data_IF_407679547384
#
_entry.id   IF_407679547384
#
_cell.length_a   1.000
_cell.length_b   1.000
_cell.length_c   1.000
_cell.angle_alpha   90.00
_cell.angle_beta   90.00
_cell.angle_gamma   90.00
#
_symmetry.space_group_name_H-M   'P 1'
#
loop_
_entity.id
_entity.type
_entity.pdbx_description
1 polymer ?
#
# COMPACT_ATOMS: atom_id res chain seq x y z
N UNK A 1 13.81 12.86 -13.16
CA UNK A 1 12.52 12.03 -12.71
C UNK A 1 12.93 10.95 -12.28
N UNK A 2 12.95 10.41 -10.87
CA UNK A 2 13.24 9.23 -10.04
C UNK A 2 12.04 8.63 -9.71
N UNK A 3 11.67 7.49 -9.69
CA UNK A 3 10.56 6.39 -9.38
C UNK A 3 10.91 5.64 -8.95
N UNK A 4 10.38 5.68 -7.45
CA UNK A 4 10.28 4.03 -6.48
C UNK A 4 9.08 3.29 -7.24
N UNK A 5 9.69 2.10 -7.09
CA UNK A 5 7.97 1.26 -7.42
C UNK A 5 8.14 0.06 -6.28
N UNK A 6 7.18 -0.23 -5.39
CA UNK A 6 6.86 -1.73 -4.34
C UNK A 6 6.13 -2.32 -4.97
N UNK A 7 5.68 -3.58 -4.76
CA UNK A 7 3.96 -4.38 -5.06
C UNK A 7 3.93 -5.64 -3.94
N UNK A 8 2.83 -5.72 -3.89
CA UNK A 8 2.64 -6.97 -3.35
C UNK A 8 2.84 -6.95 -1.74
N UNK A 9 2.29 -6.04 -1.38
CA UNK A 9 2.28 -5.87 0.18
C UNK A 9 1.78 -6.78 0.68
N UNK A 10 0.58 -6.99 0.63
CA UNK A 10 -0.08 -8.10 1.41
C UNK A 10 -0.33 -8.00 2.91
N UNK A 11 -0.78 -6.77 3.10
CA UNK A 11 -0.82 -6.28 4.30
C UNK A 11 -2.30 -6.85 4.86
N UNK A 12 -1.94 -6.88 6.09
CA UNK A 12 -2.96 -7.80 7.17
C UNK A 12 -3.10 -7.07 8.05
N UNK A 13 -4.60 -7.87 8.59
CA UNK A 13 -5.13 -6.90 9.73
C UNK A 13 -4.47 -6.55 11.27
N UNK A 14 -4.19 -5.48 11.96
CA UNK A 14 -3.50 -5.33 13.05
C UNK A 14 -3.66 -6.42 13.87
N UNK A 15 -2.35 -7.17 14.42
CA UNK A 15 -1.88 -8.53 14.79
C UNK A 15 -1.89 -9.76 14.50
N UNK A 16 -2.54 -9.49 13.36
CA UNK A 16 -1.79 -10.57 11.84
C UNK A 16 -0.67 -10.84 11.09
N UNK A 17 -0.39 -11.78 11.20
CA UNK A 17 0.81 -11.99 10.12
C UNK A 17 0.32 -12.95 8.56
N UNK A 18 1.16 -12.76 7.77
CA UNK A 18 0.87 -13.40 6.37
C UNK A 18 1.13 -14.23 6.20
N UNK A 19 -0.13 -15.32 6.28
CA UNK A 19 0.33 -16.90 6.24
C UNK A 19 0.54 -17.12 7.54
N UNK A 20 0.05 -16.69 8.66
CA UNK A 20 0.73 -16.86 9.83
C UNK A 20 2.15 -16.93 10.42
N UNK A 21 3.01 -16.30 9.43
CA UNK A 21 4.71 -16.96 9.35
C UNK A 21 5.21 -15.21 9.58
N UNK A 22 4.73 -14.33 8.27
CA UNK A 22 5.27 -12.66 7.77
C UNK A 22 4.57 -11.84 8.14
N UNK A 23 5.42 -11.04 9.40
CA UNK A 23 4.54 -9.85 9.33
C UNK A 23 5.19 -8.43 8.17
N UNK A 24 4.25 -8.69 7.32
CA UNK A 24 3.94 -7.82 5.95
C UNK A 24 3.03 -6.70 6.16
N UNK A 25 3.03 -6.29 7.65
CA UNK A 25 2.77 -4.90 7.84
C UNK A 25 4.06 -4.47 8.26
N UNK A 26 5.10 -4.83 9.10
CA UNK A 26 6.53 -4.94 9.33
C UNK A 26 7.23 -4.63 8.02
N UNK A 27 7.20 -5.36 7.46
CA UNK A 27 7.83 -5.07 6.27
C UNK A 27 7.22 -3.90 5.21
N UNK A 28 6.36 -3.51 5.06
CA UNK A 28 6.05 -2.26 4.24
C UNK A 28 6.70 -1.01 5.27
N UNK A 29 6.34 -1.09 6.77
CA UNK A 29 6.68 -0.17 7.38
C UNK A 29 8.68 -0.10 7.38
N UNK A 30 9.07 -1.06 7.03
CA UNK A 30 10.82 -1.17 6.92
C UNK A 30 11.12 -0.33 5.54
N UNK A 31 9.83 -0.48 4.22
CA UNK A 31 10.07 -0.09 3.09
C UNK A 31 9.89 1.26 3.13
N UNK A 32 9.11 1.94 3.35
CA UNK A 32 8.91 3.48 3.57
C UNK A 32 9.92 3.82 4.43
N UNK A 33 10.58 2.96 5.67
CA UNK A 33 11.63 3.52 6.58
C UNK A 33 12.84 4.08 5.23
N UNK A 34 13.01 2.95 4.32
CA UNK A 34 14.09 2.38 3.26
C UNK A 34 14.44 3.65 2.61
N UNK A 35 12.66 3.85 1.72
CA UNK A 35 12.32 5.18 1.02
C UNK A 35 12.85 6.24 1.59
N UNK A 36 12.87 6.65 2.34
CA UNK A 36 13.07 7.50 2.88
C UNK A 36 14.37 7.98 3.65
N UNK A 37 15.20 7.02 3.68
CA UNK A 37 16.60 6.87 3.93
C UNK A 37 17.80 7.16 1.99
N UNK A 38 16.97 6.78 1.31
CA UNK A 38 17.75 6.98 -0.05
C UNK A 38 18.15 8.44 -0.14
N UNK A 39 19.63 8.42 -0.55
CA UNK A 39 20.40 9.12 -1.21
C UNK A 39 19.82 10.24 -2.15
N UNK A 40 19.37 9.84 -2.73
CA UNK A 40 18.37 10.24 -3.50
C UNK A 40 16.96 10.37 -3.18
N UNK A 41 15.99 11.03 -2.70
CA UNK A 41 14.44 10.95 -3.28
C UNK A 41 13.89 10.66 -3.96
N UNK A 42 13.03 9.30 -4.08
CA UNK A 42 12.04 9.60 -5.37
C UNK A 42 10.93 10.86 -5.52
N UNK A 43 10.77 11.26 -6.64
CA UNK A 43 10.01 11.83 -7.12
C UNK A 43 8.65 11.72 -6.58
N UNK A 44 8.31 10.12 -7.19
CA UNK A 44 6.61 9.04 -6.72
C UNK A 44 7.24 7.75 -6.41
N UNK A 45 6.33 7.38 -5.48
CA UNK A 45 6.13 6.04 -5.17
C UNK A 45 4.98 5.23 -6.23
N UNK A 46 5.13 4.21 -6.83
CA UNK A 46 4.02 3.52 -8.04
C UNK A 46 3.94 1.98 -6.48
N UNK A 47 2.60 1.83 -5.86
CA UNK A 47 1.91 0.62 -5.32
C UNK A 47 1.39 -0.33 -6.48
N UNK A 48 2.22 -1.09 -6.88
CA UNK A 48 1.67 -2.44 -8.35
C UNK A 48 0.93 -3.26 -8.46
N UNK A 49 -0.42 -3.29 -7.15
CA UNK A 49 -1.03 -4.60 -6.84
C UNK A 49 -0.87 -5.00 -5.65
N UNK A 50 -2.13 -5.72 -5.21
CA UNK A 50 -1.92 -6.99 -3.94
C UNK A 50 -1.20 -6.04 -2.57
N UNK A 51 -2.17 -4.72 -2.53
CA UNK A 51 -1.92 -3.82 -1.16
C UNK A 51 -2.20 -4.78 0.12
N UNK A 52 -3.59 -5.62 -0.09
CA UNK A 52 -4.06 -6.25 0.98
C UNK A 52 -4.34 -7.59 0.31
N UNK A 53 -4.19 -8.75 1.37
CA UNK A 53 -4.41 -10.15 1.00
C UNK A 53 -5.44 -10.29 0.71
N UNK A 54 -6.64 -9.95 1.31
CA UNK A 54 -8.36 -10.91 1.34
C UNK A 54 -9.25 -9.79 0.89
N UNK A 55 -8.99 -8.65 0.62
CA UNK A 55 -9.57 -7.39 0.04
C UNK A 55 -10.60 -7.09 0.89
N UNK A 56 -10.36 -7.28 2.72
CA UNK A 56 -11.01 -6.58 3.42
C UNK A 56 -11.13 -5.15 3.77
N UNK A 57 -12.20 -4.70 4.45
CA UNK A 57 -11.80 -3.39 5.39
C UNK A 57 -11.12 -2.91 6.18
N UNK A 58 -10.90 -3.54 7.23
CA UNK A 58 -9.96 -4.01 7.74
C UNK A 58 -8.87 -3.83 7.57
N UNK A 59 -8.21 -4.28 6.18
CA UNK A 59 -6.83 -4.52 5.78
C UNK A 59 -6.79 -3.05 5.09
N UNK A 60 -7.46 -3.04 4.12
CA UNK A 60 -7.10 -1.55 3.67
C UNK A 60 -7.08 -0.18 4.62
N UNK A 61 -7.83 -0.58 5.84
CA UNK A 61 -7.77 0.70 7.16
C UNK A 61 -6.39 0.39 7.96
N UNK A 62 -6.03 -0.56 7.81
CA UNK A 62 -3.91 -1.07 8.13
C UNK A 62 -3.65 -0.61 7.01
N UNK A 63 -3.27 -0.56 5.63
CA UNK A 63 -2.64 0.14 4.85
C UNK A 63 -2.39 1.01 4.37
N UNK A 64 -3.98 1.89 4.64
CA UNK A 64 -3.88 3.50 4.85
C UNK A 64 -3.39 4.40 6.09
N UNK A 65 -3.34 3.65 7.11
CA UNK A 65 -2.38 3.79 8.15
C UNK A 65 -1.31 3.90 8.24
N UNK A 66 -0.23 3.09 7.61
CA UNK A 66 0.63 2.74 6.96
C UNK A 66 1.31 3.62 6.01
N UNK A 67 0.96 3.94 4.98
CA UNK A 67 0.93 4.66 4.05
C UNK A 67 0.64 6.25 3.78
N UNK A 68 -0.05 6.62 5.23
CA UNK A 68 0.28 7.65 5.87
C UNK A 68 1.76 8.13 6.06
N UNK A 69 2.87 7.33 6.29
CA UNK A 69 3.56 7.58 7.33
C UNK A 69 4.62 7.75 5.98
N UNK A 70 4.00 7.65 4.41
CA UNK A 70 5.04 7.68 3.13
C UNK A 70 4.51 9.31 2.49
N UNK A 71 5.56 9.92 3.47
CA UNK A 71 5.70 11.22 2.86
C UNK A 71 6.37 12.02 1.52
N UNK A 72 6.44 10.65 0.80
CA UNK A 72 6.35 10.79 -0.93
C UNK A 72 5.45 10.88 -1.46
N UNK A 73 4.71 11.53 -2.91
CA UNK A 73 3.81 11.55 -3.03
C UNK A 73 3.98 9.58 -4.01
N UNK A 74 2.31 9.26 -3.98
CA UNK A 74 2.37 8.16 -4.47
C UNK A 74 0.93 7.74 -5.60
N UNK A 75 1.21 6.31 -6.31
CA UNK A 75 -0.09 5.99 -6.97
C UNK A 75 -0.68 4.55 -6.18
N UNK A 76 -1.18 4.41 -6.89
CA UNK A 76 -1.74 2.71 -5.95
C UNK A 76 -2.95 2.20 -7.78
N UNK A 77 -2.51 1.26 -8.06
CA UNK A 77 -3.05 0.01 -8.87
C UNK A 77 -3.38 -1.14 -8.13
N UNK A 78 -4.30 -1.64 -8.47
CA UNK A 78 -5.25 -2.57 -7.92
C UNK A 78 -4.81 -4.12 -8.01
N UNK A 79 -4.52 -4.99 -7.51
CA UNK A 79 -4.17 -6.29 -7.55
C UNK A 79 -5.04 -7.25 -7.35
N UNK A 80 -4.93 -9.02 -7.54
CA UNK A 80 -6.30 -9.60 -8.00
C UNK A 80 -6.41 -9.52 -6.46
N UNK A 81 -5.93 -9.47 -5.23
CA UNK A 81 -6.09 -9.55 -3.68
C UNK A 81 -7.24 -8.53 -3.57
N UNK A 82 -6.92 -7.87 -4.34
CA UNK A 82 -7.94 -6.23 -3.75
C UNK A 82 -9.51 -6.07 -4.35
N UNK A 83 -10.16 -5.74 -3.46
CA UNK A 83 -11.57 -5.13 -3.92
C UNK A 83 -11.43 -3.83 -4.01
N UNK A 84 -11.87 -3.72 -5.45
CA UNK A 84 -11.63 -2.06 -5.65
C UNK A 84 -12.47 -1.45 -5.11
N UNK A 85 -14.11 -1.62 -4.55
CA UNK A 85 -14.89 -1.00 -4.02
C UNK A 85 -14.38 -0.51 -2.27
N UNK A 86 -13.47 -1.44 -1.89
CA UNK A 86 -12.96 -1.24 -0.48
C UNK A 86 -11.94 -0.33 -0.91
N UNK A 87 -11.15 -0.61 -1.70
CA UNK A 87 -9.46 0.37 -2.22
C UNK A 87 -10.16 1.59 -2.60
N UNK A 88 -11.48 1.98 -3.01
CA UNK A 88 -11.94 2.93 -3.63
C UNK A 88 -12.25 3.83 -2.39
N UNK A 89 -12.21 3.39 -1.55
CA UNK A 89 -13.51 3.56 -0.45
C UNK A 89 -12.13 4.33 0.89
N UNK A 90 -11.13 3.15 0.83
CA UNK A 90 -9.90 3.63 2.01
C UNK A 90 -8.99 4.68 1.29
N UNK A 91 -9.24 5.05 -0.08
CA UNK A 91 -7.80 5.97 -0.88
C UNK A 91 -8.89 6.76 -1.60
N UNK A 92 -10.23 7.07 -1.06
CA UNK A 92 -10.81 8.22 -2.03
C UNK A 92 -10.44 9.66 -2.48
N UNK A 93 -9.32 9.84 -1.40
CA UNK A 93 -8.25 11.12 -1.91
C UNK A 93 -7.53 11.04 -3.16
N UNK A 94 -7.56 10.18 -3.83
CA UNK A 94 -6.59 9.31 -5.24
C UNK A 94 -7.41 9.79 -6.38
N UNK A 95 -7.70 10.85 -6.73
CA UNK A 95 -8.46 11.43 -7.82
C UNK A 95 -8.07 10.45 -8.84
N UNK A 96 -7.20 9.81 -9.09
CA UNK A 96 -7.11 8.98 -10.79
C UNK A 96 -7.61 7.82 -10.37
N UNK A 97 -8.25 7.45 -9.24
CA UNK A 97 -8.68 5.68 -9.29
C UNK A 97 -10.16 5.98 -9.72
N UNK A 98 -10.28 5.13 -11.23
CA UNK A 98 -12.07 5.19 -11.82
C UNK A 98 -12.73 4.83 -10.74
N UNK A 99 -14.02 6.05 -11.06
CA UNK A 99 -15.13 5.88 -10.35
C UNK A 99 -15.72 4.44 -9.76
N UNK A 100 -15.64 3.55 -10.95
CA UNK A 100 -16.58 2.23 -11.24
C UNK A 100 -15.39 0.98 -12.01
N UNK A 101 -16.16 -0.29 -12.19
CA UNK A 101 -14.98 -1.47 -12.88
C UNK A 101 -14.26 -1.66 -11.25
#
# INVERSE_FOLDING_TARGET
>A
MLIAQISDLHVRPQGQRYRDVVDSNAQLSAAIDHLHGLDTRPDLVILSGDLVDEGRPEEYAQAAQRLRRLAIPFLIVAGNHDDRNHLRSAFAQHRYLPSAG
#
